data_IF_453261833095
#
_entry.id   IF_453261833095
#
_cell.length_a   1.000
_cell.length_b   1.000
_cell.length_c   1.000
_cell.angle_alpha   90.00
_cell.angle_beta   90.00
_cell.angle_gamma   90.00
#
_symmetry.space_group_name_H-M   'P 1'
#
loop_
_entity.id
_entity.type
_entity.pdbx_description
1 polymer ?
#
# COMPACT_ATOMS: atom_id res chain seq x y z
N UNK A 1 22.64 12.77 -20.21
CA UNK A 1 21.22 11.56 -20.08
C UNK A 1 20.31 12.92 -19.30
N UNK A 2 19.40 13.14 -20.55
CA UNK A 2 18.16 14.12 -20.02
C UNK A 2 17.16 12.75 -19.26
N UNK A 3 17.09 12.86 -18.19
CA UNK A 3 16.10 12.05 -17.54
C UNK A 3 14.42 12.30 -17.76
N UNK A 4 14.38 11.02 -18.84
CA UNK A 4 12.71 11.47 -19.29
C UNK A 4 11.84 11.50 -17.60
N UNK A 5 10.69 12.76 -18.31
CA UNK A 5 9.68 13.43 -17.04
C UNK A 5 9.16 11.90 -16.52
N UNK A 6 9.38 11.61 -15.38
CA UNK A 6 8.44 10.74 -14.55
C UNK A 6 6.89 11.46 -14.26
N UNK A 7 6.12 10.71 -14.40
CA UNK A 7 4.75 11.05 -14.62
C UNK A 7 4.24 12.01 -15.84
N UNK A 8 4.47 11.60 -16.50
CA UNK A 8 4.35 11.78 -18.37
C UNK A 8 2.72 11.55 -18.37
N UNK A 9 1.68 11.85 -18.65
CA UNK A 9 0.48 11.42 -18.86
C UNK A 9 0.46 10.36 -19.79
N UNK A 10 1.03 10.00 -20.72
CA UNK A 10 1.04 8.66 -21.78
C UNK A 10 2.01 7.84 -21.01
N UNK A 11 2.21 7.60 -19.92
CA UNK A 11 3.59 6.68 -19.09
C UNK A 11 2.44 5.54 -18.31
N UNK A 12 1.22 5.69 -18.34
CA UNK A 12 0.95 4.33 -17.66
C UNK A 12 0.47 3.90 -19.00
N UNK A 13 -0.42 4.36 -20.18
CA UNK A 13 -0.11 3.78 -21.37
C UNK A 13 0.44 3.36 -21.97
N UNK A 14 2.07 3.23 -22.25
CA UNK A 14 2.82 3.04 -22.44
C UNK A 14 3.08 1.60 -21.47
N UNK A 15 3.43 1.90 -20.69
CA UNK A 15 3.67 0.49 -19.46
C UNK A 15 2.36 -0.17 -20.04
N UNK A 16 1.36 -0.25 -19.74
CA UNK A 16 0.06 -1.05 -19.63
C UNK A 16 0.01 -1.79 -21.27
N UNK A 17 0.66 -0.53 -22.44
CA UNK A 17 0.88 -1.73 -23.94
C UNK A 17 2.02 -2.73 -23.59
N UNK A 18 3.19 -2.28 -23.42
CA UNK A 18 4.15 -3.19 -22.86
C UNK A 18 4.66 -4.39 -22.27
N UNK A 19 3.35 -4.16 -21.58
CA UNK A 19 3.34 -5.72 -21.04
C UNK A 19 2.07 -5.93 -20.89
N UNK A 20 1.05 -5.70 -21.99
CA UNK A 20 0.07 -6.37 -22.56
C UNK A 20 0.81 -7.84 -23.14
N UNK A 21 -0.29 -8.86 -23.03
CA UNK A 21 0.14 -9.84 -23.60
C UNK A 21 0.96 -11.19 -22.31
N UNK A 22 1.42 -10.38 -21.67
CA UNK A 22 2.28 -11.31 -20.28
C UNK A 22 1.19 -12.44 -19.40
N UNK A 23 -0.18 -12.15 -19.24
CA UNK A 23 -1.14 -12.57 -18.91
C UNK A 23 -1.17 -13.85 -19.54
N UNK A 24 -1.82 -13.75 -21.25
CA UNK A 24 -1.54 -14.30 -22.01
C UNK A 24 -0.22 -15.45 -22.17
N UNK A 25 0.61 -15.11 -22.01
CA UNK A 25 1.91 -15.65 -21.95
C UNK A 25 2.33 -17.16 -20.97
N UNK A 26 1.68 -16.03 -19.69
CA UNK A 26 1.52 -17.34 -18.67
C UNK A 26 0.69 -18.06 -18.46
N UNK A 27 -0.66 -17.62 -18.97
CA UNK A 27 -1.81 -19.04 -19.05
C UNK A 27 -1.32 -19.59 -20.17
N UNK A 28 -0.51 -19.70 -21.00
CA UNK A 28 -0.30 -20.40 -22.35
C UNK A 28 0.82 -21.44 -21.94
N UNK A 29 1.92 -20.80 -21.39
CA UNK A 29 2.92 -21.73 -20.69
C UNK A 29 2.90 -22.60 -19.27
N UNK A 30 1.85 -22.41 -18.92
CA UNK A 30 1.18 -23.13 -17.54
C UNK A 30 -0.37 -23.23 -17.41
N UNK A 31 -0.24 -23.96 -18.43
CA UNK A 31 -2.20 -24.59 -18.70
C UNK A 31 -2.53 -25.52 -17.31
N UNK A 32 -3.59 -25.25 -16.89
CA UNK A 32 -4.50 -26.08 -15.81
C UNK A 32 -4.94 -27.65 -16.28
N UNK A 33 -4.39 -28.58 -16.19
CA UNK A 33 -4.94 -30.03 -16.51
C UNK A 33 -5.80 -30.32 -15.54
N UNK A 34 -7.27 -30.39 -16.17
CA UNK A 34 -8.35 -31.00 -15.63
C UNK A 34 -8.67 -32.48 -15.48
N UNK A 35 -7.44 -33.54 -16.21
CA UNK A 35 -7.98 -34.54 -16.23
C UNK A 35 -8.11 -35.30 -14.81
N UNK A 36 -9.05 -35.92 -14.83
CA UNK A 36 -9.22 -37.17 -13.36
C UNK A 36 -8.00 -38.14 -12.75
N UNK A 37 -6.98 -38.46 -13.84
CA UNK A 37 -5.60 -39.20 -13.46
C UNK A 37 -4.87 -38.30 -13.34
N UNK A 38 -4.36 -37.20 -13.82
CA UNK A 38 -3.43 -36.28 -13.49
C UNK A 38 -4.15 -34.88 -13.19
N UNK A 39 -4.97 -34.52 -11.79
CA UNK A 39 -5.09 -33.20 -11.87
C UNK A 39 -3.49 -32.70 -11.62
N UNK A 40 -3.31 -31.70 -12.03
CA UNK A 40 -2.21 -30.43 -11.84
C UNK A 40 -2.52 -28.93 -12.01
N UNK A 41 -2.72 -28.33 -10.96
CA UNK A 41 -2.79 -26.47 -11.17
C UNK A 41 -1.73 -25.85 -10.71
N UNK A 42 -1.07 -25.22 -11.58
CA UNK A 42 0.19 -24.41 -10.97
C UNK A 42 0.13 -23.18 -10.37
N UNK A 43 -1.20 -22.60 -9.73
CA UNK A 43 -1.82 -21.80 -9.21
C UNK A 43 -0.90 -20.37 -9.83
N UNK A 44 -0.95 -20.64 -11.31
CA UNK A 44 0.01 -19.04 -11.93
C UNK A 44 -1.06 -18.27 -12.18
N UNK A 45 -1.16 -17.04 -11.85
CA UNK A 45 -2.25 -15.85 -11.75
C UNK A 45 -1.06 -14.71 -11.75
N UNK A 46 -1.01 -13.70 -12.45
CA UNK A 46 -0.50 -12.30 -12.45
C UNK A 46 -1.87 -11.47 -11.90
N UNK A 47 -1.39 -10.64 -11.94
CA UNK A 47 -2.08 -9.43 -10.93
C UNK A 47 -1.31 -8.55 -11.03
N UNK A 48 -1.65 -7.69 -11.31
CA UNK A 48 -0.81 -6.02 -12.10
C UNK A 48 -1.48 -4.49 -12.14
N UNK A 49 -0.59 -3.83 -11.96
CA UNK A 49 -1.07 -2.23 -11.61
C UNK A 49 -0.14 -1.09 -12.10
N UNK A 50 -0.16 -0.90 -13.58
CA UNK A 50 0.23 -0.25 -13.79
C UNK A 50 1.86 -1.32 -14.49
N UNK A 51 2.93 -0.63 -13.73
CA UNK A 51 4.23 -1.41 -14.24
C UNK A 51 4.97 -2.22 -12.30
N UNK A 52 3.86 -2.12 -11.62
CA UNK A 52 4.21 -2.92 -10.89
C UNK A 52 3.06 -4.57 -10.87
N UNK A 53 3.73 -5.65 -10.61
CA UNK A 53 3.02 -6.48 -10.80
C UNK A 53 3.18 -7.88 -9.71
N UNK A 54 2.08 -8.55 -9.49
CA UNK A 54 2.52 -10.13 -8.96
C UNK A 54 2.38 -11.19 -9.37
N UNK A 55 2.93 -12.26 -9.41
CA UNK A 55 2.69 -13.45 -9.97
C UNK A 55 2.32 -14.51 -8.61
N UNK A 56 1.87 -15.23 -8.62
CA UNK A 56 1.27 -16.16 -7.51
C UNK A 56 1.91 -17.45 -8.27
N UNK A 57 2.26 -18.74 -7.33
CA UNK A 57 2.58 -19.95 -7.87
C UNK A 57 2.51 -21.03 -7.40
N UNK A 58 2.29 -22.24 -7.52
CA UNK A 58 2.14 -23.43 -6.12
C UNK A 58 3.34 -23.80 -5.04
N UNK A 59 4.61 -23.18 -6.37
CA UNK A 59 5.92 -23.72 -5.42
C UNK A 59 6.80 -22.42 -5.92
N UNK A 60 8.06 -22.33 -4.76
CA UNK A 60 9.04 -21.64 -4.92
C UNK A 60 9.84 -21.91 -6.20
N UNK A 61 10.07 -23.36 -6.46
CA UNK A 61 10.89 -23.68 -7.31
C UNK A 61 10.11 -23.61 -8.81
N UNK A 62 9.20 -23.70 -8.89
CA UNK A 62 8.34 -23.18 -10.06
C UNK A 62 8.45 -21.45 -10.44
N UNK A 63 8.16 -20.71 -9.91
CA UNK A 63 8.65 -19.27 -10.17
C UNK A 63 9.86 -18.72 -10.29
N UNK A 64 10.98 -19.59 -9.56
CA UNK A 64 12.28 -19.15 -9.88
C UNK A 64 12.72 -19.71 -11.63
N UNK A 65 12.70 -21.41 -11.25
CA UNK A 65 13.26 -21.86 -12.52
C UNK A 65 12.57 -21.74 -13.63
N UNK A 66 11.01 -21.70 -13.74
CA UNK A 66 9.97 -21.31 -14.96
C UNK A 66 9.83 -19.69 -15.25
N UNK A 67 8.78 -19.62 -14.29
CA UNK A 67 8.17 -18.43 -14.18
C UNK A 67 9.22 -17.60 -14.53
N UNK A 68 10.05 -16.89 -13.84
CA UNK A 68 10.96 -15.95 -13.56
C UNK A 68 11.79 -15.94 -15.16
N UNK A 69 12.15 -17.10 -16.02
CA UNK A 69 13.09 -16.84 -16.64
C UNK A 69 12.12 -16.46 -17.75
N UNK A 70 10.73 -16.99 -17.86
CA UNK A 70 10.09 -16.63 -18.96
C UNK A 70 9.87 -15.28 -18.97
N UNK A 71 9.18 -14.44 -17.82
CA UNK A 71 9.02 -13.18 -17.68
C UNK A 71 10.00 -11.92 -18.21
N UNK A 72 11.37 -12.48 -17.52
CA UNK A 72 12.92 -11.64 -18.04
C UNK A 72 12.84 -11.96 -19.69
N UNK A 73 12.51 -12.74 -20.11
CA UNK A 73 12.84 -12.78 -21.85
C UNK A 73 11.62 -12.13 -22.52
N UNK A 74 10.30 -12.04 -21.58
CA UNK A 74 9.01 -11.37 -22.23
C UNK A 74 9.75 -9.99 -21.94
N UNK A 75 10.21 -9.64 -21.20
CA UNK A 75 10.29 -7.95 -20.95
C UNK A 75 11.95 -7.33 -21.46
N UNK A 76 12.73 -8.55 -21.90
CA UNK A 76 13.96 -8.36 -22.24
C UNK A 76 14.12 -7.79 -24.53
N UNK A 77 12.51 -8.84 -24.73
CA UNK A 77 11.98 -8.80 -25.99
C UNK A 77 11.67 -7.49 -26.57
N UNK A 78 11.32 -6.46 -24.92
CA UNK A 78 10.45 -5.20 -25.57
C UNK A 78 11.29 -4.25 -24.54
N UNK A 79 12.42 -4.74 -24.71
CA UNK A 79 13.73 -3.61 -23.92
C UNK A 79 13.38 -3.12 -22.85
N UNK A 80 12.69 -4.15 -21.78
CA UNK A 80 12.57 -4.06 -20.57
C UNK A 80 13.47 -4.82 -19.71
N UNK A 81 13.53 -4.37 -18.68
CA UNK A 81 14.57 -5.51 -17.49
C UNK A 81 13.97 -5.39 -16.29
N UNK A 82 13.78 -6.79 -15.92
CA UNK A 82 13.50 -7.12 -14.51
C UNK A 82 14.41 -6.01 -13.11
N UNK A 83 14.07 -5.37 -12.49
CA UNK A 83 14.74 -5.19 -11.42
C UNK A 83 14.88 -6.43 -10.02
N UNK A 84 16.09 -6.81 -10.19
CA UNK A 84 16.43 -7.80 -9.13
C UNK A 84 16.25 -7.72 -7.74
N UNK A 85 16.72 -6.33 -7.44
CA UNK A 85 16.58 -5.38 -6.14
C UNK A 85 15.31 -5.37 -5.43
N UNK A 86 14.28 -5.22 -6.61
CA UNK A 86 12.54 -5.17 -6.32
C UNK A 86 11.86 -6.43 -6.54
N UNK A 87 12.17 -7.32 -7.32
CA UNK A 87 12.16 -8.90 -7.75
C UNK A 87 11.99 -9.70 -6.29
N UNK A 88 11.00 -10.15 -5.55
CA UNK A 88 11.33 -11.49 -4.78
C UNK A 88 10.28 -12.17 -4.60
N UNK A 89 11.00 -13.80 -4.78
CA UNK A 89 9.95 -14.44 -4.36
C UNK A 89 9.93 -14.49 -2.66
N UNK A 90 8.23 -14.92 -2.47
CA UNK A 90 7.98 -14.85 -0.58
C UNK A 90 6.91 -15.50 -0.56
N UNK A 91 6.73 -16.54 0.19
CA UNK A 91 6.10 -17.50 0.72
C UNK A 91 4.88 -16.70 1.64
N UNK A 92 3.55 -16.87 1.12
CA UNK A 92 2.45 -16.10 1.66
C UNK A 92 2.14 -15.88 3.13
N UNK A 93 3.16 -16.76 3.92
CA UNK A 93 2.36 -16.49 5.75
C UNK A 93 3.92 -15.75 5.63
N UNK A 94 5.17 -15.46 5.21
CA UNK A 94 5.92 -14.42 5.11
C UNK A 94 5.05 -13.49 5.09
N UNK A 95 4.37 -12.96 4.19
CA UNK A 95 3.55 -11.96 3.27
C UNK A 95 4.62 -10.91 3.03
N UNK A 96 4.41 -10.14 2.07
CA UNK A 96 4.67 -9.19 1.05
C UNK A 96 3.80 -7.47 0.97
N UNK A 97 4.20 -6.66 0.87
CA UNK A 97 3.71 -5.61 0.48
C UNK A 97 3.36 -4.97 -0.77
N UNK A 98 1.97 -5.19 -1.06
CA UNK A 98 1.91 -4.30 -2.98
C UNK A 98 0.93 -3.44 -2.80
N UNK A 99 0.58 -2.15 -3.42
CA UNK A 99 0.58 -1.21 -3.46
C UNK A 99 -0.19 -0.59 -2.36
N UNK A 100 0.83 -0.54 -1.21
CA UNK A 100 0.35 -0.17 -0.07
C UNK A 100 -0.46 -0.96 0.90
N UNK A 101 -0.74 -1.96 0.98
CA UNK A 101 -1.12 -3.53 1.64
C UNK A 101 -0.33 -4.41 2.18
N UNK A 102 -0.20 -4.81 3.52
CA UNK A 102 0.85 -6.19 3.36
C UNK A 102 -0.50 -7.26 3.12
N UNK A 103 -0.12 -7.90 2.42
CA UNK A 103 -0.94 -9.14 2.22
C UNK A 103 0.04 -10.33 2.73
N UNK A 104 -0.81 -11.23 3.22
CA UNK A 104 -0.52 -12.41 4.02
C UNK A 104 -1.05 -13.52 4.45
N UNK A 105 -0.87 -14.75 4.26
CA UNK A 105 -1.71 -15.51 4.87
C UNK A 105 -1.21 -16.49 6.35
N UNK A 106 -1.68 -16.32 7.33
CA UNK A 106 -2.06 -16.04 9.19
C UNK A 106 -2.74 -17.08 9.65
N UNK A 107 -2.17 -18.57 9.84
CA UNK A 107 -3.25 -19.36 10.37
C UNK A 107 -4.11 -20.00 9.99
N UNK A 108 -3.75 -20.04 8.65
CA UNK A 108 -4.72 -20.39 7.61
C UNK A 108 -5.78 -19.32 6.99
N UNK A 109 -5.56 -18.47 7.29
CA UNK A 109 -6.55 -17.08 7.40
C UNK A 109 -5.73 -16.10 6.32
N UNK A 110 -6.72 -15.50 5.16
CA UNK A 110 -5.84 -14.25 4.03
C UNK A 110 -6.18 -12.87 4.99
N UNK A 111 -4.72 -12.21 5.15
CA UNK A 111 -5.21 -11.01 5.56
C UNK A 111 -4.64 -9.93 4.97
N UNK A 112 -5.30 -8.83 4.85
CA UNK A 112 -5.49 -7.39 4.48
C UNK A 112 -4.57 -6.41 5.21
N UNK A 113 -3.93 -5.78 5.35
CA UNK A 113 -3.52 -4.79 5.85
C UNK A 113 -2.60 -3.73 5.66
N UNK A 114 -3.18 -2.35 6.06
CA UNK A 114 -2.34 -1.33 5.96
C UNK A 114 -0.30 -1.89 6.08
N UNK A 115 0.37 -1.34 4.47
CA UNK A 115 1.41 -1.79 5.09
C UNK A 115 2.09 -0.77 5.90
N UNK A 116 3.70 -1.01 6.89
CA UNK A 116 4.03 -0.38 7.37
C UNK A 116 4.83 0.75 7.04
N UNK A 117 5.07 0.89 5.75
CA UNK A 117 5.69 2.12 4.93
C UNK A 117 4.55 3.10 4.58
N UNK A 118 3.48 2.47 4.33
CA UNK A 118 2.42 3.17 4.09
C UNK A 118 1.88 4.13 5.40
N UNK A 119 1.61 3.17 6.56
CA UNK A 119 1.15 4.01 7.42
C UNK A 119 2.53 5.09 8.49
N UNK A 120 3.73 4.63 7.84
CA UNK A 120 5.10 5.45 8.24
C UNK A 120 4.79 7.12 7.52
N UNK A 121 4.51 6.48 6.07
CA UNK A 121 4.15 8.08 5.01
C UNK A 121 3.29 8.88 5.48
N UNK A 122 2.21 8.49 6.14
CA UNK A 122 0.64 8.51 6.12
C UNK A 122 1.20 9.59 7.28
N UNK A 123 1.75 8.99 8.66
CA UNK A 123 2.26 9.40 9.63
C UNK A 123 3.03 11.08 9.53
N UNK A 124 4.21 10.68 9.40
CA UNK A 124 4.85 11.57 8.09
C UNK A 124 4.47 12.92 7.33
N UNK A 125 2.96 12.75 6.81
CA UNK A 125 2.59 13.09 5.87
C UNK A 125 1.72 14.46 7.23
N UNK A 126 1.00 14.28 8.14
CA UNK A 126 0.11 14.64 9.19
C UNK A 126 1.08 14.95 10.17
N UNK A 127 2.39 14.76 10.67
CA UNK A 127 3.67 15.81 11.10
C UNK A 127 3.96 16.97 10.17
N UNK A 128 3.95 16.68 9.33
CA UNK A 128 4.92 17.61 8.16
C UNK A 128 3.37 18.88 8.12
N UNK A 129 2.03 18.33 8.03
CA UNK A 129 1.06 19.64 8.45
C UNK A 129 1.05 19.83 9.56
N UNK A 130 0.95 19.10 10.46
CA UNK A 130 0.88 19.81 11.92
C UNK A 130 1.94 20.77 12.34
N UNK A 131 3.37 20.39 12.06
CA UNK A 131 4.38 21.41 12.22
C UNK A 131 4.86 22.54 11.65
N UNK A 132 3.98 22.49 10.31
CA UNK A 132 3.84 23.83 9.50
C UNK A 132 2.94 24.66 9.99
N UNK A 133 1.84 24.12 10.40
CA UNK A 133 0.78 24.96 11.00
C UNK A 133 0.82 24.94 12.52
N UNK A 134 2.08 25.88 13.03
CA UNK A 134 1.94 25.42 14.83
C UNK A 134 1.41 26.83 15.24
N UNK A 135 0.98 27.97 14.25
CA UNK A 135 0.45 29.16 14.61
C UNK A 135 -1.02 29.15 14.24
N UNK A 136 -1.10 28.47 13.86
CA UNK A 136 -2.52 28.47 12.60
C UNK A 136 -3.58 28.40 13.68
N UNK A 137 -4.96 28.40 13.36
CA UNK A 137 -6.33 28.63 13.89
C UNK A 137 -6.53 27.32 13.58
N UNK A 138 -7.51 26.31 15.14
CA UNK A 138 -7.83 25.16 14.96
C UNK A 138 -8.30 24.75 13.91
N UNK A 139 -9.48 25.51 13.17
CA UNK A 139 -10.31 25.31 11.86
C UNK A 139 -9.33 25.36 10.81
N UNK A 140 -8.55 25.89 10.52
CA UNK A 140 -7.52 25.60 9.34
C UNK A 140 -6.68 24.36 9.52
N UNK A 141 -6.11 24.04 10.63
CA UNK A 141 -5.04 22.95 10.74
C UNK A 141 -6.38 21.63 10.52
N UNK A 142 -7.48 21.57 10.93
CA UNK A 142 -8.93 20.63 10.88
C UNK A 142 -8.89 20.67 9.28
N UNK A 143 -9.34 21.79 8.58
CA UNK A 143 -9.40 21.50 7.00
C UNK A 143 -8.14 21.08 6.40
N UNK A 144 -6.92 21.01 6.91
CA UNK A 144 -5.83 20.54 5.86
C UNK A 144 -5.39 19.40 6.41
N UNK A 145 -5.85 18.46 7.71
CA UNK A 145 -5.56 17.43 8.31
C UNK A 145 -6.94 16.52 7.89
N UNK A 146 -8.02 17.00 7.70
CA UNK A 146 -9.54 15.84 7.07
C UNK A 146 -8.94 15.19 6.26
N UNK A 147 -8.59 15.80 4.49
CA UNK A 147 -8.46 14.86 3.48
C UNK A 147 -7.80 14.07 3.27
N UNK A 148 -6.76 14.38 4.18
CA UNK A 148 -5.59 13.42 4.29
C UNK A 148 -6.08 12.06 5.22
N UNK A 149 -6.37 12.32 6.36
CA UNK A 149 -6.58 11.41 6.88
C UNK A 149 -7.98 10.54 6.57
N UNK A 150 -9.00 11.37 5.69
CA UNK A 150 -10.36 10.52 4.96
C UNK A 150 -9.72 10.10 4.20
N UNK A 151 -8.56 10.39 3.31
CA UNK A 151 -8.09 9.88 2.30
C UNK A 151 -7.30 8.41 2.85
N UNK A 152 -6.91 8.49 3.47
CA UNK A 152 -6.12 7.13 4.09
C UNK A 152 -7.04 6.24 4.45
N UNK A 153 -7.77 6.72 5.39
CA UNK A 153 -9.08 5.72 6.22
C UNK A 153 -9.69 5.27 4.86
N UNK A 154 -10.35 6.39 4.23
CA UNK A 154 -11.17 5.61 2.92
C UNK A 154 -10.31 4.35 1.85
N UNK A 155 -9.59 4.44 1.76
CA UNK A 155 -8.16 3.51 0.67
C UNK A 155 -8.13 2.27 1.84
N UNK A 156 -8.38 2.61 3.17
CA UNK A 156 -7.83 0.95 3.26
C UNK A 156 -9.34 0.48 4.68
N UNK A 157 -10.85 0.96 3.92
CA UNK A 157 -11.53 0.47 5.33
C UNK A 157 -11.84 -0.51 4.56
N UNK A 158 -11.61 -1.15 3.92
CA UNK A 158 -12.00 -2.75 3.11
C UNK A 158 -11.12 -4.01 3.68
N UNK A 159 -10.29 -3.19 4.18
CA UNK A 159 -9.14 -4.40 4.70
C UNK A 159 -9.58 -4.65 6.25
N UNK A 160 -8.60 -5.32 6.69
CA UNK A 160 -7.95 -5.64 8.17
C UNK A 160 -7.28 -4.76 8.87
N UNK A 161 -7.90 -3.36 8.96
CA UNK A 161 -7.32 -2.26 9.32
C UNK A 161 -7.50 -1.25 10.87
N UNK A 162 -8.75 -2.06 11.76
CA UNK A 162 -9.10 -1.78 12.60
C UNK A 162 -7.85 -1.18 13.86
N UNK A 163 -7.12 -2.45 14.11
CA UNK A 163 -6.23 -2.22 14.94
C UNK A 163 -5.12 -1.01 14.55
N UNK A 164 -4.95 -1.07 13.07
CA UNK A 164 -3.93 -0.17 12.41
C UNK A 164 -4.07 1.05 12.44
N UNK A 165 -5.93 1.29 12.60
CA UNK A 165 -6.80 2.51 12.84
C UNK A 165 -6.39 3.14 14.04
N UNK A 166 -6.84 2.14 15.00
CA UNK A 166 -6.54 2.44 16.50
C UNK A 166 -5.32 3.00 16.76
N UNK A 167 -4.05 2.58 16.16
CA UNK A 167 -2.73 2.78 16.96
C UNK A 167 -2.31 3.96 16.07
N UNK A 168 -2.89 4.17 14.67
CA UNK A 168 -2.79 5.90 14.18
C UNK A 168 -3.75 6.67 15.09
N UNK A 169 -4.49 6.43 15.29
CA UNK A 169 -5.53 7.11 15.81
C UNK A 169 -4.88 8.45 17.04
N UNK A 170 -4.12 6.94 18.07
CA UNK A 170 -3.65 7.14 19.22
C UNK A 170 -1.80 8.34 18.81
N UNK A 171 -1.75 8.16 17.54
CA UNK A 171 -0.43 8.98 17.09
C UNK A 171 -0.80 9.93 16.91
N UNK A 172 -1.73 10.12 15.76
CA UNK A 172 -2.56 11.74 15.44
C UNK A 172 -3.15 12.48 16.70
N UNK A 173 -3.47 11.52 17.54
CA UNK A 173 -4.07 12.26 18.84
C UNK A 173 -2.57 12.85 19.60
N UNK A 174 -1.39 11.92 20.06
CA UNK A 174 -0.93 12.52 21.00
C UNK A 174 -0.10 13.77 19.77
N UNK A 175 0.12 13.56 18.74
CA UNK A 175 0.59 14.83 17.63
C UNK A 175 0.00 16.02 17.78
N UNK A 176 -1.47 16.22 17.91
CA UNK A 176 -2.45 17.15 18.09
C UNK A 176 -2.60 17.57 19.50
N UNK A 177 -2.35 17.28 20.19
CA UNK A 177 -1.98 17.34 22.11
C UNK A 177 -0.96 17.71 22.08
N UNK A 178 -0.30 17.44 21.31
CA UNK A 178 1.60 18.54 21.76
C UNK A 178 1.16 19.66 20.96
N UNK A 179 0.94 19.84 20.05
CA UNK A 179 0.62 21.00 19.58
C UNK A 179 -0.50 21.86 19.95
N UNK A 180 -1.28 21.68 20.49
CA UNK A 180 -2.27 22.66 21.39
C UNK A 180 -1.66 22.96 22.91
N UNK A 181 -0.91 22.28 23.09
CA UNK A 181 -0.14 22.49 24.69
C UNK A 181 1.15 23.59 24.34
N UNK A 182 1.53 23.54 23.54
CA UNK A 182 2.17 24.51 22.67
C UNK A 182 1.77 25.51 22.78
N UNK A 183 0.36 25.63 22.46
CA UNK A 183 0.10 27.27 21.93
C UNK A 183 -0.45 27.95 23.45
N UNK A 184 -0.06 26.79 24.64
CA UNK A 184 -0.92 27.37 26.03
C UNK A 184 0.29 26.86 27.27
N UNK A 185 1.01 27.51 26.82
CA UNK A 185 2.26 26.71 27.85
C UNK A 185 1.67 26.99 29.39
N UNK A 186 1.45 28.07 29.08
CA UNK A 186 0.58 28.34 30.94
C UNK A 186 -0.22 27.68 31.45
N UNK A 187 -1.39 26.51 30.62
CA UNK A 187 -2.83 26.59 30.82
C UNK A 187 -2.60 25.04 31.42
N UNK A 188 -3.44 24.30 32.39
CA UNK A 188 -3.32 23.33 32.61
C UNK A 188 -4.05 22.34 31.56
N UNK A 189 -4.03 20.97 31.90
CA UNK A 189 -4.44 19.41 31.08
C UNK A 189 -6.05 19.72 30.60
N UNK A 190 -6.66 20.31 31.86
CA UNK A 190 -7.86 20.40 32.03
C UNK A 190 -8.36 21.76 30.79
N UNK A 191 -8.19 22.66 31.00
CA UNK A 191 -8.44 23.78 30.22
C UNK A 191 -8.32 23.15 28.18
N UNK A 192 -7.37 22.98 28.10
CA UNK A 192 -6.99 22.39 27.06
C UNK A 192 -7.57 21.51 26.33
N UNK A 193 -7.90 20.29 27.10
CA UNK A 193 -8.88 19.39 26.91
C UNK A 193 -10.60 20.41 26.50
N UNK A 194 -11.01 21.06 27.84
CA UNK A 194 -12.17 21.69 26.80
C UNK A 194 -12.01 22.78 26.15
N UNK A 195 -10.91 23.25 25.61
CA UNK A 195 -11.11 24.32 24.75
C UNK A 195 -10.56 23.51 23.40
N UNK A 196 -9.75 22.13 23.37
CA UNK A 196 -9.60 21.78 21.95
C UNK A 196 -10.42 20.43 21.51
N UNK A 197 -10.44 20.16 22.51
CA UNK A 197 -11.18 18.68 22.21
C UNK A 197 -12.80 18.79 23.37
N UNK A 198 -13.61 18.35 22.59
CA UNK A 198 -15.17 18.26 23.09
C UNK A 198 -15.91 17.55 21.66
N UNK A 199 -17.17 16.31 22.89
CA UNK A 199 -18.04 15.33 21.78
C UNK A 199 -18.73 16.48 21.03
N UNK A 200 -18.58 16.28 19.90
CA UNK A 200 -19.43 16.57 19.23
C UNK A 200 -20.89 15.61 19.16
N UNK A 201 -21.63 15.83 19.51
CA UNK A 201 -23.16 14.87 19.50
C UNK A 201 -23.65 14.79 18.07
N UNK A 202 -23.87 13.79 17.78
CA UNK A 202 -24.08 13.39 16.87
C UNK A 202 -23.54 13.03 15.28
N UNK A 203 -22.30 11.71 15.98
CA UNK A 203 -22.00 11.00 14.33
C UNK A 203 -22.36 9.24 15.26
N UNK A 204 -23.37 8.94 14.84
CA UNK A 204 -23.63 7.64 14.97
C UNK A 204 -22.51 7.06 14.15
#
# INVERSE_FOLDING_TARGET
>A
YKRQPQGGIISPTLANMTLDGLEKLLADSFPINRSKKNYYTPMINLVRYADDFIITGESKELLENHVKPLVIEFLQARGLTLSEEKTKITHIEEGFDFLGFNIRKYKGKFITKPSKKSRKRFLDKVREIVDKNKSSKQQSLIRLLNPVIRGWANYYKGCSASETFRKTDAQIFNKLWRWSRRRHPKKGKRWIANKYYHTVRGRS
#
